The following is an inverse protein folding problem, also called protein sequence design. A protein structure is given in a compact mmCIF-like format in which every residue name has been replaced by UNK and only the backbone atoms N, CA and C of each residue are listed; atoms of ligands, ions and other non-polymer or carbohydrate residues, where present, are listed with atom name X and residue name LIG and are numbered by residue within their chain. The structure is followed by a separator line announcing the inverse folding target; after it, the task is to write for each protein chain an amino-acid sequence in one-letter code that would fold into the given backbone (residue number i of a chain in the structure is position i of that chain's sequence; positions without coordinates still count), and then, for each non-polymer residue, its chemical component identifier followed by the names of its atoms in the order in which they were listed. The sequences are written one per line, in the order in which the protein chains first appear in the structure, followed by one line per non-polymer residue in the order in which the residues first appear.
data_IF_078872435924
#
_entry.id   IF_078872435924
#
_cell.length_a   1.000
_cell.length_b   1.000
_cell.length_c   1.000
_cell.angle_alpha   90.00
_cell.angle_beta   90.00
_cell.angle_gamma   90.00
#
_symmetry.space_group_name_H-M   'P 1'
#
loop_
_entity.id
_entity.type
_entity.pdbx_description
1 polymer ?
#
# COMPACT_ATOMS: atom_id res chain seq x y z
N UNK A 1 -10.55 0.13 -10.15
CA UNK A 1 -10.20 -0.68 -8.33
C UNK A 1 -11.57 -1.13 -7.75
N UNK A 2 -11.16 -2.07 -7.35
CA UNK A 2 -12.73 -2.93 -6.43
C UNK A 2 -12.12 -2.56 -4.63
N UNK A 3 -13.23 -2.56 -3.77
CA UNK A 3 -12.92 -2.24 -2.28
C UNK A 3 -11.97 -3.56 -1.75
N UNK A 4 -11.40 -3.53 -1.46
CA UNK A 4 -10.45 -4.49 -0.40
C UNK A 4 -11.31 -5.80 0.54
N UNK A 5 -10.84 -6.84 -0.22
CA UNK A 5 -11.34 -8.04 0.42
C UNK A 5 -10.20 -8.56 1.19
N UNK A 6 -10.32 -8.66 2.53
CA UNK A 6 -8.86 -8.79 3.47
C UNK A 6 -8.60 -10.49 3.49
N UNK A 7 -9.00 -11.51 3.09
CA UNK A 7 -8.40 -12.69 3.11
C UNK A 7 -7.76 -12.70 1.66
N UNK A 8 -8.32 -11.88 0.37
CA UNK A 8 -8.15 -12.29 -1.04
C UNK A 8 -6.47 -11.49 -0.54
N UNK A 9 -6.42 -10.17 0.09
CA UNK A 9 -5.47 -9.68 0.15
C UNK A 9 -4.17 -10.32 1.53
N UNK A 10 -4.63 -10.85 1.95
CA UNK A 10 -3.61 -11.88 2.99
C UNK A 10 -3.25 -13.24 2.13
N UNK A 11 -4.25 -13.59 1.24
CA UNK A 11 -3.36 -14.57 0.23
C UNK A 11 -2.54 -14.29 -0.51
N UNK A 12 -2.48 -13.05 -1.06
CA UNK A 12 -1.73 -12.20 -1.70
C UNK A 12 -0.23 -12.37 -1.22
N UNK A 13 -0.48 -11.48 -0.17
CA UNK A 13 0.45 -11.60 0.71
C UNK A 13 1.66 -12.96 1.09
N UNK A 14 0.78 -13.35 1.47
CA UNK A 14 1.61 -15.31 2.37
C UNK A 14 2.06 -15.91 0.52
N UNK A 15 1.66 -15.92 -0.81
CA UNK A 15 2.51 -16.28 -1.69
C UNK A 15 3.04 -15.41 -2.53
N UNK A 16 4.00 -14.52 -1.53
CA UNK A 16 4.81 -13.14 -2.00
C UNK A 16 5.95 -13.18 -0.43
N UNK A 17 5.85 -13.92 0.45
CA UNK A 17 6.72 -14.28 1.93
C UNK A 17 7.98 -14.38 0.58
N UNK A 18 9.14 -14.52 1.75
CA UNK A 18 10.32 -15.15 1.54
C UNK A 18 10.96 -15.45 0.04
N UNK A 19 10.33 -14.18 -0.38
CA UNK A 19 10.18 -13.83 -2.47
C UNK A 19 11.51 -12.52 -2.12
N UNK A 20 11.96 -12.43 -3.36
CA UNK A 20 12.56 -11.00 -3.30
C UNK A 20 11.58 -10.31 -4.20
N UNK A 21 11.09 -9.16 -3.69
CA UNK A 21 10.23 -7.76 -4.16
C UNK A 21 10.30 -6.72 -4.34
N UNK A 22 9.93 -6.45 -5.95
CA UNK A 22 9.48 -4.89 -6.01
C UNK A 22 8.68 -4.45 -5.43
N UNK A 23 8.66 -3.31 -4.46
CA UNK A 23 8.37 -2.51 -3.66
C UNK A 23 7.82 -1.24 -4.01
N UNK A 24 6.52 -0.65 -4.57
CA UNK A 24 6.72 0.60 -4.26
C UNK A 24 5.15 0.99 -3.14
N UNK A 25 5.62 2.34 -2.49
CA UNK A 25 5.18 3.12 -1.69
C UNK A 25 4.91 4.47 -1.80
N UNK A 26 3.53 4.76 -1.92
CA UNK A 26 3.49 6.36 -1.96
C UNK A 26 2.48 6.66 -1.28
N UNK A 27 2.64 8.11 -0.50
CA UNK A 27 1.77 8.63 0.19
C UNK A 27 1.90 10.16 0.03
N UNK A 28 0.68 10.17 0.17
CA UNK A 28 0.66 12.52 -0.18
C UNK A 28 -0.50 12.25 0.81
N UNK A 29 -0.36 13.47 1.90
CA UNK A 29 -1.36 14.46 2.30
C UNK A 29 -1.67 15.57 1.66
N UNK A 30 -2.30 15.03 0.39
CA UNK A 30 -2.36 15.93 -0.65
C UNK A 30 -2.22 17.38 -0.59
N UNK A 31 -1.66 17.57 -2.18
CA UNK A 31 -1.26 19.47 -2.22
C UNK A 31 -2.66 20.06 -1.65
N UNK A 32 -3.48 19.81 -1.91
CA UNK A 32 -4.93 20.24 -1.10
C UNK A 32 -5.12 20.24 0.08
N UNK A 33 -4.54 19.69 1.16
CA UNK A 33 -4.44 19.76 2.26
C UNK A 33 -4.68 21.20 2.51
N UNK A 34 -3.98 21.75 2.05
CA UNK A 34 -4.14 23.48 2.50
C UNK A 34 -5.31 24.25 2.02
N UNK A 35 -6.03 23.87 0.91
CA UNK A 35 -7.00 24.83 0.38
C UNK A 35 -8.14 24.08 1.14
N UNK A 36 -8.30 23.39 2.08
CA UNK A 36 -9.59 22.91 2.86
C UNK A 36 -9.06 23.29 4.38
N UNK A 37 -7.96 23.56 4.80
CA UNK A 37 -7.05 23.32 6.00
C UNK A 37 -5.55 23.64 6.03
N UNK A 38 -5.22 25.77 6.01
CA UNK A 38 -3.76 26.20 5.68
C UNK A 38 -2.95 25.68 7.50
N UNK A 39 -3.56 24.97 7.99
CA UNK A 39 -2.85 24.63 9.43
C UNK A 39 -2.10 23.08 8.91
N UNK A 40 -2.52 22.04 7.94
CA UNK A 40 -1.91 20.98 7.54
C UNK A 40 -1.06 21.26 6.67
N UNK A 41 0.28 20.44 6.96
CA UNK A 41 1.41 20.38 6.24
C UNK A 41 1.27 19.40 5.20
N UNK A 42 1.78 20.17 3.98
CA UNK A 42 1.63 19.16 2.68
C UNK A 42 3.29 18.40 3.07
N UNK A 43 3.32 16.91 3.19
CA UNK A 43 4.01 15.90 3.50
C UNK A 43 3.41 15.00 2.38
N UNK A 44 4.66 14.20 1.83
CA UNK A 44 4.54 13.13 0.74
C UNK A 44 5.71 12.15 1.62
N UNK A 45 5.83 10.98 1.00
CA UNK A 45 6.83 10.24 0.86
C UNK A 45 6.46 8.87 -0.65
N UNK A 46 7.24 9.20 -1.15
CA UNK A 46 7.20 8.30 -2.51
C UNK A 46 9.25 7.20 -2.46
N UNK A 47 8.81 6.06 -2.84
CA UNK A 47 9.66 4.87 -3.03
C UNK A 47 8.70 4.04 -4.35
N UNK A 48 10.20 3.82 -5.10
CA UNK A 48 9.37 3.07 -6.48
C UNK A 48 10.74 2.11 -6.18
N UNK A 49 10.24 1.01 -6.87
CA UNK A 49 11.47 -0.65 -7.07
C UNK A 49 12.36 -0.48 -5.71
N UNK A 50 12.06 -0.19 -4.75
CA UNK A 50 12.55 -0.80 -3.47
C UNK A 50 12.80 -2.65 -3.55
N UNK A 51 13.51 -3.48 -3.75
CA UNK A 51 13.64 -4.30 -3.32
C UNK A 51 13.92 -4.78 -2.31
N UNK A 52 12.65 -5.71 -1.77
CA UNK A 52 12.61 -6.34 -0.35
C UNK A 52 12.16 -7.36 -0.18
N UNK A 53 12.67 -8.28 1.16
CA UNK A 53 12.40 -9.85 1.31
C UNK A 53 11.57 -9.31 2.65
N UNK A 54 10.54 -10.13 2.85
CA UNK A 54 9.79 -10.04 4.32
C UNK A 54 9.58 -11.59 4.95
N UNK A 55 9.63 -11.42 5.70
CA UNK A 55 9.33 -12.98 6.46
C UNK A 55 7.64 -13.22 6.59
N UNK A 56 7.01 -11.97 6.81
CA UNK A 56 5.43 -12.49 7.42
C UNK A 56 4.79 -10.73 6.72
N UNK A 57 3.50 -11.15 5.85
CA UNK A 57 3.35 -9.83 5.59
C UNK A 57 1.88 -9.76 5.99
N UNK A 58 0.79 -9.08 6.76
CA UNK A 58 -0.15 -9.04 7.33
C UNK A 58 -1.32 -7.44 6.92
N UNK A 59 -2.35 -8.30 6.57
CA UNK A 59 -3.56 -7.39 6.59
C UNK A 59 -4.22 -7.00 7.60
N UNK A 60 -4.89 -6.19 8.49
CA UNK A 60 -5.90 -5.49 9.68
C UNK A 60 -6.42 -4.75 9.60
N UNK A 61 -7.89 -4.26 10.35
CA UNK A 61 -8.82 -3.32 10.51
C UNK A 61 -10.04 -3.67 9.45
N UNK A 62 -10.95 -3.05 9.93
CA UNK A 62 -12.07 -3.08 9.33
C UNK A 62 -12.77 -2.12 8.14
N UNK A 63 -11.49 -1.66 7.64
CA UNK A 63 -12.01 -0.53 6.26
C UNK A 63 -11.78 0.84 6.91
N UNK A 64 -10.62 2.25 6.63
CA UNK A 64 -9.63 1.95 5.94
C UNK A 64 -8.37 0.14 6.41
N UNK A 65 -8.02 -0.20 5.22
CA UNK A 65 -7.12 -1.53 5.92
C UNK A 65 -5.66 -1.16 6.16
N UNK A 66 -4.77 -1.75 6.78
CA UNK A 66 -3.82 -1.18 7.08
C UNK A 66 -2.39 -2.81 6.64
N UNK A 67 -1.96 -2.66 5.97
CA UNK A 67 -0.61 -4.08 5.60
C UNK A 67 0.57 -3.04 6.57
N UNK A 68 1.16 -4.37 7.21
CA UNK A 68 2.26 -4.61 7.69
C UNK A 68 3.37 -5.83 6.70
N UNK A 69 4.58 -5.85 6.90
CA UNK A 69 5.68 -6.66 6.35
C UNK A 69 6.91 -6.33 7.55
N UNK A 70 7.10 -7.42 7.58
CA UNK A 70 8.01 -7.60 8.44
C UNK A 70 9.29 -8.38 7.38
N UNK A 71 10.67 -7.08 7.27
CA UNK A 71 11.26 -7.64 6.35
C UNK A 71 12.21 -8.30 6.94
N UNK A 72 13.77 -8.27 6.56
CA UNK A 72 14.73 -9.20 7.18
C UNK A 72 15.63 -7.90 8.08
N UNK A 73 15.35 -6.83 8.26
CA UNK A 73 15.87 -5.58 9.04
C UNK A 73 15.01 -5.04 9.08
N UNK A 74 14.01 -5.02 9.36
CA UNK A 74 13.04 -3.78 9.50
C UNK A 74 11.25 -4.27 9.18
N UNK A 75 10.61 -3.16 8.91
CA UNK A 75 9.36 -3.13 8.73
C UNK A 75 8.62 -2.09 7.73
N UNK A 76 7.67 -2.61 6.60
CA UNK A 76 6.74 -1.79 5.96
C UNK A 76 5.72 -1.85 6.89
N UNK A 77 5.22 -0.70 6.45
CA UNK A 77 3.92 -0.40 6.84
C UNK A 77 3.45 0.75 6.51
N UNK A 78 2.17 0.29 6.49
CA UNK A 78 0.95 1.16 5.07
C UNK A 78 -0.57 1.31 5.50
N UNK A 79 -0.97 2.35 5.84
CA UNK A 79 -2.66 2.66 6.51
C UNK A 79 -3.01 3.58 5.37
N UNK A 80 -4.45 3.18 5.90
CA UNK A 80 -6.01 3.76 4.52
C UNK A 80 -6.23 3.19 3.57
N UNK A 81 -5.52 2.06 3.13
CA UNK A 81 -5.62 0.99 2.06
C UNK A 81 -7.34 1.19 2.24
N UNK A 82 -7.68 1.34 0.62
CA UNK A 82 -9.38 0.80 0.82
C UNK A 82 -9.36 0.00 -0.56
N UNK A 83 -8.74 0.26 -1.93
CA UNK A 83 -9.26 -0.46 -2.64
C UNK A 83 -8.19 -1.18 -3.30
N UNK A 84 -8.12 -2.60 -4.00
CA UNK A 84 -7.09 -3.43 -4.99
C UNK A 84 -7.26 -3.02 -6.41
N UNK A 85 -6.21 -2.92 -7.12
CA UNK A 85 -6.55 -3.90 -8.70
C UNK A 85 -7.09 -5.13 -8.58
N UNK A 86 -7.79 -5.69 -9.28
CA UNK A 86 -8.28 -6.93 -8.98
C UNK A 86 -7.88 -7.58 -10.36
N UNK A 87 -7.93 -6.73 -11.66
CA UNK A 87 -7.30 -6.85 -12.76
C UNK A 87 -6.31 -7.82 -12.94
N UNK A 88 -5.44 -7.15 -11.87
CA UNK A 88 -3.68 -7.71 -12.20
C UNK A 88 -3.68 -8.55 -10.60
N UNK A 89 -3.29 -10.06 -11.10
CA UNK A 89 -2.92 -11.41 -10.66
C UNK A 89 -1.52 -11.32 -10.17
N UNK A 90 -0.76 -10.89 -10.91
CA UNK A 90 0.88 -11.35 -10.84
C UNK A 90 0.92 -10.16 -9.66
N UNK A 91 0.88 -8.76 -9.55
CA UNK A 91 0.52 -7.87 -9.31
C UNK A 91 -0.27 -7.64 -7.76
N UNK A 92 0.32 -7.31 -6.74
CA UNK A 92 -0.71 -7.07 -5.58
C UNK A 92 -0.64 -5.04 -5.52
N UNK A 93 -1.47 -4.68 -6.33
CA UNK A 93 -1.76 -3.14 -6.23
C UNK A 93 -2.78 -2.96 -5.69
N UNK A 94 -2.44 -1.83 -4.39
CA UNK A 94 -3.35 -1.34 -2.97
C UNK A 94 -3.08 0.07 -3.30
N UNK A 95 -4.98 0.60 -3.08
CA UNK A 95 -4.75 1.90 -2.79
C UNK A 95 -5.30 2.57 -1.73
N UNK A 96 -5.61 3.69 -1.34
CA UNK A 96 -6.36 4.10 -0.51
C UNK A 96 -6.65 5.54 -0.88
N UNK A 97 -7.81 5.77 -0.80
CA UNK A 97 -8.73 7.01 -1.89
C UNK A 97 -9.39 7.69 -0.40
N UNK A 98 -9.39 9.14 -0.27
CA UNK A 98 -10.15 10.02 0.13
C UNK A 98 -11.24 10.58 0.06
N UNK A 99 -12.40 11.38 0.48
CA UNK A 99 -13.45 11.54 0.38
C UNK A 99 -14.12 11.71 -0.86
N UNK A 100 -12.89 12.58 -1.67
CA UNK A 100 -13.28 12.87 -2.89
C UNK A 100 -12.34 11.97 -4.24
N UNK A 101 -11.82 10.88 -3.73
CA UNK A 101 -11.13 9.50 -4.59
C UNK A 101 -10.12 10.03 -4.97
N UNK A 102 -9.16 10.94 -4.36
CA UNK A 102 -7.76 11.47 -4.20
C UNK A 102 -7.10 10.43 -4.01
N UNK A 103 -6.49 9.68 -4.53
CA UNK A 103 -5.11 8.99 -4.13
C UNK A 103 -4.16 9.46 -2.14
N UNK A 104 -4.34 8.92 -1.17
CA UNK A 104 -3.80 8.93 0.30
C UNK A 104 -2.50 8.24 0.22
N UNK A 105 -2.47 7.28 -0.24
CA UNK A 105 -2.06 5.83 0.10
C UNK A 105 -1.81 4.85 -0.75
N UNK A 106 -0.45 4.50 -1.59
CA UNK A 106 -0.80 3.12 -2.74
C UNK A 106 0.47 2.43 -2.26
N UNK A 107 0.38 1.21 -1.60
CA UNK A 107 1.07 -0.05 -1.43
C UNK A 107 1.37 -0.92 -2.90
N UNK A 108 2.31 -1.07 -3.53
CA UNK A 108 2.49 -2.14 -4.57
C UNK A 108 3.62 -2.73 -4.78
N UNK A 109 3.82 -4.30 -4.56
CA UNK A 109 4.15 -5.27 -4.64
C UNK A 109 4.24 -6.28 -6.03
N UNK A 110 5.52 -6.70 -6.60
CA UNK A 110 5.87 -7.28 -7.93
C UNK A 110 6.61 -8.03 -7.54
N UNK A 111 6.99 -9.01 -8.34
CA UNK A 111 8.44 -9.84 -8.59
C UNK A 111 8.76 -8.88 -9.45
N UNK A 112 8.44 -8.73 -10.45
CA UNK A 112 9.12 -7.54 -11.45
C UNK A 112 9.47 -5.79 -10.98
N UNK A 113 9.82 -5.28 -11.90
CA UNK A 113 10.12 -3.42 -11.48
C UNK A 113 9.08 -2.87 -12.01
N UNK A 114 8.54 -2.23 -11.42
CA UNK A 114 7.52 -0.97 -11.43
C UNK A 114 7.46 -0.32 -13.17
#
# INVERSE_FOLDING_TARGET
MQLIQPQDIQLRLDRLVNQDVYMHLEMTTGAYAQHYDSSRHPASAFITNAAIRYTQGSISGEGPYRVGLKTTDGWVYAEGLTHIDEQEQEKLIMAGHDSQGKLVVALQLSREKF
#
